data_IF_009490423487
#
_entry.id   IF_009490423487
#
_cell.length_a   1.000
_cell.length_b   1.000
_cell.length_c   1.000
_cell.angle_alpha   90.00
_cell.angle_beta   90.00
_cell.angle_gamma   90.00
#
_symmetry.space_group_name_H-M   'P 1'
#
loop_
_entity.id
_entity.type
_entity.pdbx_description
1 polymer ?
#
# COMPACT_ATOMS: atom_id res chain seq x y z
N UNK A 1 32.55 -0.37 -35.10
CA UNK A 1 32.64 0.05 -33.24
C UNK A 1 31.77 0.82 -32.66
N UNK A 2 31.38 1.77 -33.40
CA UNK A 2 30.19 2.88 -32.76
C UNK A 2 29.03 1.98 -32.58
N UNK A 3 28.36 1.01 -33.50
CA UNK A 3 27.22 0.49 -33.19
C UNK A 3 26.91 -0.50 -31.97
N UNK A 4 27.65 -1.34 -31.13
CA UNK A 4 27.77 -2.17 -30.30
C UNK A 4 27.57 -1.22 -28.74
N UNK A 5 28.60 0.25 -29.06
CA UNK A 5 27.59 0.89 -27.39
C UNK A 5 26.86 1.23 -27.30
N UNK A 6 26.18 1.31 -28.60
CA UNK A 6 24.44 1.63 -28.73
C UNK A 6 23.56 0.65 -28.33
N UNK A 7 23.84 -0.31 -28.76
CA UNK A 7 23.09 -2.06 -28.66
C UNK A 7 23.24 -1.98 -26.79
N UNK A 8 24.00 -2.14 -26.32
CA UNK A 8 24.38 -2.39 -24.81
C UNK A 8 23.57 -1.21 -24.51
N UNK A 9 23.37 -0.05 -24.43
CA UNK A 9 22.91 1.03 -24.16
C UNK A 9 21.25 0.79 -23.98
N UNK A 10 21.10 0.70 -25.15
CA UNK A 10 19.60 0.26 -25.08
C UNK A 10 19.01 -1.05 -24.54
N UNK A 11 19.73 -2.08 -24.30
CA UNK A 11 19.94 -3.52 -23.84
C UNK A 11 19.65 -3.22 -21.90
N UNK A 12 20.45 -2.08 -21.37
CA UNK A 12 20.76 -1.75 -20.00
C UNK A 12 19.34 -0.55 -19.63
N UNK A 13 18.71 0.16 -20.56
CA UNK A 13 17.25 0.74 -20.44
C UNK A 13 16.28 -0.33 -20.39
N UNK A 14 16.16 -1.03 -21.42
CA UNK A 14 15.08 -2.23 -21.18
C UNK A 14 15.41 -2.83 -19.86
N UNK A 15 16.00 -3.46 -19.85
CA UNK A 15 16.19 -4.35 -18.25
C UNK A 15 15.99 -3.73 -17.06
N UNK A 16 16.51 -2.24 -16.91
CA UNK A 16 15.86 -1.59 -16.23
C UNK A 16 14.51 -1.71 -15.70
N UNK A 17 13.91 -1.15 -17.10
CA UNK A 17 12.50 -0.96 -16.73
C UNK A 17 11.59 -2.30 -16.39
N UNK A 18 11.82 -3.80 -16.55
CA UNK A 18 11.65 -4.95 -16.52
C UNK A 18 11.64 -4.97 -15.67
N UNK A 19 12.73 -5.37 -14.85
CA UNK A 19 12.76 -5.43 -13.07
C UNK A 19 12.43 -5.10 -12.14
N UNK A 20 12.34 -4.14 -12.43
CA UNK A 20 11.52 -2.74 -11.06
C UNK A 20 10.02 -3.17 -10.75
N UNK A 21 9.25 -3.59 -11.40
CA UNK A 21 7.96 -4.27 -10.92
C UNK A 21 7.85 -5.11 -9.53
N UNK A 22 7.86 -4.21 -8.48
CA UNK A 22 7.88 -5.31 -7.06
C UNK A 22 6.01 -5.30 -6.91
N UNK A 23 5.77 -6.36 -6.52
CA UNK A 23 4.38 -6.54 -6.68
C UNK A 23 3.70 -5.65 -5.53
N UNK A 24 3.45 -4.68 -5.51
CA UNK A 24 2.52 -3.50 -4.67
C UNK A 24 1.43 -4.05 -4.47
N UNK A 25 0.85 -4.00 -3.27
CA UNK A 25 0.17 -4.17 -2.33
C UNK A 25 0.05 -3.73 -0.47
N UNK A 26 -0.87 -4.24 -0.39
CA UNK A 26 -0.98 -4.20 1.45
C UNK A 26 -1.50 -5.34 2.30
N UNK A 27 -1.22 -5.36 3.38
CA UNK A 27 -1.96 -6.30 4.56
C UNK A 27 -2.63 -5.34 5.42
N UNK A 28 -3.80 -5.60 5.76
CA UNK A 28 -4.44 -4.89 6.98
C UNK A 28 -4.90 -5.90 7.86
N UNK A 29 -4.49 -5.83 8.65
CA UNK A 29 -5.10 -7.15 9.79
C UNK A 29 -6.01 -6.12 10.94
N UNK A 30 -6.94 -6.90 11.06
CA UNK A 30 -8.08 -6.27 11.89
C UNK A 30 -8.35 -7.72 13.06
N UNK A 31 -9.17 -6.87 14.45
CA UNK A 31 -9.66 -8.21 15.16
C UNK A 31 -10.99 -9.14 14.48
N UNK A 32 -10.98 -10.16 14.76
CA UNK A 32 -12.23 -11.21 14.29
C UNK A 32 -13.56 -10.71 14.44
N UNK A 33 -14.01 -9.88 15.78
CA UNK A 33 -14.69 -9.60 16.17
C UNK A 33 -14.67 -7.88 17.10
N UNK A 34 -15.59 -6.98 16.20
CA UNK A 34 -15.42 -5.46 16.83
C UNK A 34 -16.58 -5.58 17.72
N UNK A 35 -16.58 -4.86 18.93
CA UNK A 35 -16.86 -4.64 20.28
C UNK A 35 -18.06 -2.97 20.09
N UNK A 36 -19.22 -3.25 20.44
CA UNK A 36 -19.81 -1.49 19.91
C UNK A 36 -19.46 -0.93 21.75
N UNK A 37 -18.73 0.32 20.97
CA UNK A 37 -18.28 1.14 22.12
C UNK A 37 -16.83 1.12 22.48
N UNK A 38 -15.97 -0.10 22.00
CA UNK A 38 -14.76 0.22 22.36
C UNK A 38 -13.80 0.89 21.25
N UNK A 39 -12.46 1.42 21.36
CA UNK A 39 -11.64 1.54 20.68
C UNK A 39 -10.75 -0.02 19.77
N UNK A 40 -10.92 0.21 18.48
CA UNK A 40 -10.41 -1.23 18.03
C UNK A 40 -8.83 -0.64 17.44
N UNK A 41 -8.10 -1.69 17.54
CA UNK A 41 -6.42 -1.11 16.88
C UNK A 41 -6.54 -2.00 15.35
N UNK A 42 -6.25 -1.46 14.23
CA UNK A 42 -5.90 -2.05 13.02
C UNK A 42 -4.49 -2.07 12.64
N UNK A 43 -3.65 -2.79 12.18
CA UNK A 43 -2.50 -2.45 11.49
C UNK A 43 -2.58 -2.72 9.83
N UNK A 44 -1.92 -1.85 9.45
CA UNK A 44 -1.79 -1.51 8.10
C UNK A 44 -0.70 -1.34 7.78
N UNK A 45 0.04 -2.42 6.51
CA UNK A 45 1.50 -2.21 5.97
C UNK A 45 1.12 -2.19 4.48
N UNK A 46 1.90 -1.12 3.71
CA UNK A 46 1.95 -1.10 2.37
C UNK A 46 3.25 -1.50 1.72
N UNK A 47 3.62 -2.53 0.60
CA UNK A 47 4.54 -3.10 0.08
C UNK A 47 4.63 -2.46 -1.25
N UNK A 48 5.65 -1.58 -1.75
CA UNK A 48 6.07 -1.13 -3.07
C UNK A 48 5.15 0.31 -3.30
N UNK A 49 4.80 0.69 -2.21
CA UNK A 49 3.62 1.88 -2.68
C UNK A 49 4.75 2.98 -2.76
N UNK A 50 4.91 3.85 -3.37
CA UNK A 50 5.29 5.54 -3.13
C UNK A 50 4.78 5.76 -1.31
N UNK A 51 5.90 6.52 -1.13
CA UNK A 51 5.82 7.23 0.12
C UNK A 51 4.68 8.63 -0.31
N UNK A 52 4.26 9.47 1.13
CA UNK A 52 3.59 10.16 0.82
C UNK A 52 2.20 10.07 0.39
N UNK A 53 1.46 8.50 -0.05
CA UNK A 53 0.17 8.16 -0.38
C UNK A 53 -0.61 8.44 0.89
N UNK A 54 -2.27 9.03 1.03
CA UNK A 54 -3.08 8.89 1.61
C UNK A 54 -3.81 7.77 1.62
N UNK A 55 -3.78 6.95 2.67
CA UNK A 55 -5.31 5.43 2.76
C UNK A 55 -5.72 6.04 3.76
N UNK A 56 -6.96 5.72 3.46
CA UNK A 56 -8.31 5.92 4.43
C UNK A 56 -9.08 4.28 4.69
N UNK A 57 -9.12 4.27 5.61
CA UNK A 57 -10.01 2.82 6.13
C UNK A 57 -11.17 3.54 6.91
N UNK A 58 -11.89 2.90 6.73
CA UNK A 58 -13.72 3.10 6.79
C UNK A 58 -14.02 1.81 7.10
N UNK A 59 -14.73 1.69 8.68
CA UNK A 59 -15.59 1.23 9.03
C UNK A 59 -16.94 1.48 8.43
N UNK A 60 -17.75 0.52 7.65
CA UNK A 60 -19.18 0.94 7.11
C UNK A 60 -20.19 -0.16 7.70
N UNK A 61 -21.40 0.34 7.75
CA UNK A 61 -22.34 -0.72 8.83
C UNK A 61 -22.58 -1.44 7.23
N UNK A 62 -22.91 -3.24 7.11
CA UNK A 62 -22.72 -3.98 6.48
C UNK A 62 -24.08 -3.82 5.49
N UNK A 63 -25.47 -3.50 5.83
CA UNK A 63 -26.68 -3.44 5.31
C UNK A 63 -26.90 -2.28 4.74
N UNK A 64 -26.56 -1.17 5.26
CA UNK A 64 -26.80 0.28 4.96
C UNK A 64 -26.05 1.15 3.93
N UNK A 65 -24.55 0.13 4.37
CA UNK A 65 -23.22 1.02 3.64
C UNK A 65 -22.92 2.42 4.55
N UNK A 66 -23.66 2.79 5.64
CA UNK A 66 -23.34 3.89 5.73
C UNK A 66 -22.12 4.00 6.94
N UNK A 67 -21.39 5.32 6.89
CA UNK A 67 -19.77 4.96 7.80
C UNK A 67 -19.88 5.52 9.26
N UNK A 68 -19.79 4.54 9.84
CA UNK A 68 -19.53 4.35 11.22
C UNK A 68 -18.10 4.84 12.14
N UNK A 69 -17.08 4.81 11.30
CA UNK A 69 -15.45 5.75 11.36
C UNK A 69 -14.74 5.25 10.44
N UNK A 70 -14.06 6.55 10.01
CA UNK A 70 -13.12 6.76 9.64
C UNK A 70 -12.08 7.04 10.09
N UNK A 71 -10.53 6.66 9.12
CA UNK A 71 -9.25 6.75 9.85
C UNK A 71 -8.74 6.93 9.09
N UNK A 72 -7.19 8.00 8.64
CA UNK A 72 -6.83 8.21 7.46
C UNK A 72 -4.48 8.09 7.82
N UNK A 73 -4.22 7.40 7.46
CA UNK A 73 -2.58 7.23 7.30
C UNK A 73 -2.46 7.58 6.56
N UNK A 74 -1.11 8.15 6.52
CA UNK A 74 0.17 8.41 5.36
C UNK A 74 0.81 7.15 5.02
N UNK A 75 1.25 7.02 4.07
CA UNK A 75 1.53 5.54 4.29
C UNK A 75 3.52 5.90 3.77
N UNK A 76 3.46 5.26 5.29
CA UNK A 76 5.02 5.06 4.88
C UNK A 76 5.32 3.59 4.47
N UNK A 77 6.29 3.56 3.60
CA UNK A 77 6.43 2.43 3.00
C UNK A 77 7.56 1.31 3.60
N UNK A 78 6.86 -0.02 3.47
CA UNK A 78 7.45 -1.28 4.72
C UNK A 78 7.57 -1.09 5.70
N UNK A 79 6.73 -0.27 6.51
CA UNK A 79 6.48 0.04 7.77
C UNK A 79 4.99 -0.44 8.58
N UNK A 80 5.20 -1.44 9.41
CA UNK A 80 3.51 -1.22 9.90
C UNK A 80 3.42 -0.21 10.91
N UNK A 81 2.16 0.04 10.46
CA UNK A 81 1.23 1.51 11.08
C UNK A 81 0.17 0.97 11.95
N UNK A 82 -0.04 1.70 12.99
CA UNK A 82 -1.30 1.36 14.02
C UNK A 82 -2.64 2.56 13.34
N UNK A 83 -3.78 1.99 13.18
CA UNK A 83 -4.87 2.90 13.15
C UNK A 83 -5.77 2.39 14.23
N UNK A 84 -6.15 3.61 14.42
CA UNK A 84 -6.95 4.36 15.68
C UNK A 84 -8.71 4.98 14.86
#
# INVERSE_FOLDING_TARGET
>A
MKNFKALIAYLCIFCTVSLCSAKRGFILTAPKAIDAGSTEYLTFTAFDVPSGGQVTIKLLHWYSGDMLAESKVTVLNNINMWVE
#
